data_IF_432824292420
#
_entry.id   IF_432824292420
#
_cell.length_a   1.000
_cell.length_b   1.000
_cell.length_c   1.000
_cell.angle_alpha   90.00
_cell.angle_beta   90.00
_cell.angle_gamma   90.00
#
_symmetry.space_group_name_H-M   'P 1'
#
loop_
_entity.id
_entity.type
_entity.pdbx_description
1 polymer ?
#
# COMPACT_ATOMS: atom_id res chain seq x y z
N UNK A 1 30.05 -10.79 -25.85
CA UNK A 1 29.14 -10.57 -24.85
C UNK A 1 28.17 -11.37 -24.52
N UNK A 2 27.77 -12.49 -23.62
CA UNK A 2 26.21 -13.34 -23.49
C UNK A 2 25.62 -11.99 -23.24
N UNK A 3 24.71 -12.16 -24.13
CA UNK A 3 22.97 -11.24 -24.11
C UNK A 3 22.60 -11.24 -22.33
N UNK A 4 22.51 -10.31 -21.97
CA UNK A 4 21.92 -10.59 -20.37
C UNK A 4 20.25 -10.76 -20.40
N UNK A 5 20.09 -11.92 -19.72
CA UNK A 5 18.81 -12.15 -19.94
C UNK A 5 17.37 -11.28 -19.44
N UNK A 6 16.42 -10.53 -19.92
CA UNK A 6 15.36 -9.75 -20.07
C UNK A 6 14.08 -9.96 -19.08
N UNK A 7 14.41 -9.34 -17.50
CA UNK A 7 13.92 -10.29 -16.65
C UNK A 7 12.87 -8.97 -15.81
N UNK A 8 11.22 -9.49 -15.37
CA UNK A 8 10.57 -8.42 -14.80
C UNK A 8 10.85 -9.27 -13.18
N UNK A 9 10.90 -8.31 -11.81
CA UNK A 9 10.29 -8.30 -11.09
C UNK A 9 9.00 -7.45 -10.61
N UNK A 10 7.98 -8.20 -10.90
CA UNK A 10 6.52 -7.47 -10.35
C UNK A 10 6.14 -7.53 -9.44
N UNK A 11 6.35 -6.78 -8.60
CA UNK A 11 5.63 -6.54 -7.11
C UNK A 11 4.48 -5.98 -7.13
N UNK A 12 3.60 -6.98 -6.50
CA UNK A 12 2.05 -6.65 -6.69
C UNK A 12 1.57 -6.13 -5.74
N UNK A 13 2.02 -5.93 -4.22
CA UNK A 13 1.93 -5.76 -2.87
C UNK A 13 1.59 -6.71 -2.14
N UNK A 14 1.33 -7.04 -1.05
CA UNK A 14 -0.31 -6.59 -1.05
C UNK A 14 -0.45 -5.07 -0.18
N UNK A 15 -1.61 -4.31 -0.42
CA UNK A 15 -1.72 -2.93 0.60
C UNK A 15 -0.90 -3.02 1.81
N UNK A 16 -0.57 -2.19 2.44
CA UNK A 16 -0.19 -1.66 3.78
C UNK A 16 0.80 -3.15 4.77
N UNK A 17 1.40 -3.88 3.58
CA UNK A 17 2.60 -4.96 3.87
C UNK A 17 4.17 -4.32 3.07
N UNK A 18 4.36 -3.53 3.70
CA UNK A 18 5.93 -2.43 3.25
C UNK A 18 5.80 -1.99 2.34
N UNK A 19 4.76 -1.80 1.12
CA UNK A 19 5.16 -1.37 -0.24
C UNK A 19 5.67 -0.06 -0.95
N UNK A 20 5.14 0.93 -0.04
CA UNK A 20 5.80 1.96 0.17
C UNK A 20 7.39 2.36 0.78
N UNK A 21 7.73 1.41 1.37
CA UNK A 21 8.99 1.40 2.19
C UNK A 21 10.24 1.00 0.98
N UNK A 22 9.52 -0.75 0.29
CA UNK A 22 9.91 -0.87 -1.03
C UNK A 22 10.20 -0.13 -1.96
N UNK A 23 9.05 0.79 -2.72
CA UNK A 23 9.21 1.71 -3.56
C UNK A 23 9.87 2.90 -3.06
N UNK A 24 9.80 3.19 -1.89
CA UNK A 24 11.22 4.62 -1.89
C UNK A 24 12.71 3.95 -1.40
N UNK A 25 12.61 2.53 -1.21
CA UNK A 25 14.11 2.55 -1.12
C UNK A 25 14.11 2.40 -2.87
N UNK A 26 13.95 1.81 -3.46
CA UNK A 26 14.02 1.57 -5.21
C UNK A 26 14.55 2.85 -6.03
N UNK A 27 13.42 3.51 -5.62
CA UNK A 27 13.21 5.25 -6.24
C UNK A 27 14.48 6.10 -5.41
N UNK A 28 15.20 5.78 -4.28
CA UNK A 28 16.43 6.26 -3.66
C UNK A 28 17.58 5.67 -3.99
N UNK A 29 17.61 4.38 -4.44
CA UNK A 29 18.51 3.98 -5.38
C UNK A 29 17.98 3.79 -6.83
N UNK A 30 17.70 4.38 -7.43
CA UNK A 30 17.68 3.91 -8.75
C UNK A 30 18.86 3.94 -9.60
N UNK A 31 19.89 5.19 -9.19
CA UNK A 31 20.94 5.18 -10.22
C UNK A 31 22.26 4.09 -9.48
N UNK A 32 21.97 3.76 -8.37
CA UNK A 32 23.09 3.14 -7.85
C UNK A 32 22.68 1.22 -8.62
N UNK A 33 21.16 1.15 -8.60
CA UNK A 33 20.49 0.14 -8.84
C UNK A 33 20.83 -0.27 -10.46
N UNK A 34 21.00 0.57 -11.08
CA UNK A 34 21.14 0.73 -12.83
C UNK A 34 22.62 1.19 -12.75
N UNK A 35 23.56 0.98 -12.25
CA UNK A 35 24.92 0.33 -12.43
C UNK A 35 25.30 -1.04 -11.83
N UNK A 36 24.31 -1.74 -11.27
CA UNK A 36 24.40 -3.07 -10.91
C UNK A 36 23.21 -4.07 -12.18
N UNK A 37 22.60 -3.22 -12.77
CA UNK A 37 22.33 -3.77 -14.19
C UNK A 37 20.38 -4.20 -13.50
N UNK A 38 20.20 -2.81 -12.78
CA UNK A 38 18.40 -3.34 -12.30
C UNK A 38 18.07 -1.90 -12.41
N UNK A 39 16.74 -1.96 -13.34
CA UNK A 39 16.28 -0.64 -13.76
C UNK A 39 14.85 -0.87 -13.15
N UNK A 40 14.76 0.59 -12.41
CA UNK A 40 13.25 0.97 -11.79
C UNK A 40 12.62 1.68 -12.83
N UNK A 41 12.08 1.71 -13.76
CA UNK A 41 11.50 2.74 -14.91
C UNK A 41 10.72 3.61 -14.28
N UNK A 42 10.49 4.70 -14.94
CA UNK A 42 9.92 5.85 -14.56
C UNK A 42 10.80 6.75 -14.03
N UNK A 43 10.37 8.20 -14.31
CA UNK A 43 11.19 9.15 -13.96
C UNK A 43 10.98 9.43 -11.70
N UNK A 44 10.16 8.83 -11.73
CA UNK A 44 9.65 8.51 -9.98
C UNK A 44 8.54 8.25 -10.02
N UNK A 45 8.32 7.66 -8.91
CA UNK A 45 7.38 6.50 -8.19
C UNK A 45 5.30 7.11 -9.21
N UNK A 46 5.37 8.03 -9.13
CA UNK A 46 4.04 8.82 -10.10
C UNK A 46 4.13 8.18 -11.33
N UNK A 47 5.15 7.45 -11.74
CA UNK A 47 5.08 7.08 -13.24
C UNK A 47 4.76 5.68 -13.02
N UNK A 48 5.06 4.99 -12.40
CA UNK A 48 4.47 3.47 -12.36
C UNK A 48 2.97 3.58 -11.36
N UNK A 49 2.57 4.67 -10.72
CA UNK A 49 1.56 4.85 -10.20
C UNK A 49 0.40 5.74 -11.81
N UNK A 50 0.49 5.95 -12.22
CA UNK A 50 -0.09 6.19 -13.87
C UNK A 50 -0.21 5.18 -14.59
N UNK A 51 1.11 4.70 -14.49
CA UNK A 51 1.28 3.01 -15.32
C UNK A 51 0.09 2.12 -15.10
N UNK A 52 0.16 2.20 -14.02
CA UNK A 52 -0.68 0.35 -13.28
C UNK A 52 -2.59 1.16 -13.40
N UNK A 53 -3.18 2.54 -12.87
CA UNK A 53 -3.83 2.76 -13.43
C UNK A 53 -4.50 3.24 -14.50
N UNK A 54 -3.51 3.21 -15.37
CA UNK A 54 -3.59 2.72 -17.14
C UNK A 54 -3.99 1.63 -17.27
N UNK A 55 -3.44 0.70 -16.98
CA UNK A 55 -3.34 -0.49 -17.48
C UNK A 55 -4.85 -1.62 -16.48
N UNK A 56 -5.02 -0.60 -15.04
CA UNK A 56 -6.53 -1.38 -14.66
C UNK A 56 -7.77 -0.70 -15.12
N UNK A 57 -7.66 0.30 -15.96
CA UNK A 57 -8.69 1.03 -16.51
C UNK A 57 -8.39 -0.10 -17.92
N UNK A 58 -8.95 1.08 -19.59
CA UNK A 58 -8.82 0.19 -20.45
C UNK A 58 -7.37 0.93 -21.02
N UNK A 59 -6.58 1.84 -20.69
CA UNK A 59 -5.63 2.61 -21.06
C UNK A 59 -4.71 1.69 -21.23
N UNK A 60 -3.70 2.22 -22.55
CA UNK A 60 -2.63 1.44 -22.50
C UNK A 60 -1.58 2.18 -22.84
N UNK A 61 -1.71 3.74 -22.72
CA UNK A 61 -0.38 4.43 -23.12
C UNK A 61 0.50 4.62 -22.08
N UNK A 62 -0.02 5.19 -21.09
CA UNK A 62 1.01 5.06 -19.90
C UNK A 62 1.84 3.09 -19.51
N UNK A 63 1.19 2.59 -20.05
CA UNK A 63 1.08 1.05 -19.45
C UNK A 63 2.19 1.06 -20.28
N UNK A 64 2.01 0.76 -21.88
CA UNK A 64 3.20 0.62 -23.04
C UNK A 64 4.10 1.33 -22.95
N UNK A 65 4.32 2.31 -22.66
CA UNK A 65 5.44 4.01 -22.25
C UNK A 65 6.50 2.96 -20.96
N UNK A 66 5.58 2.39 -19.85
CA UNK A 66 6.40 2.01 -19.09
C UNK A 66 7.10 0.46 -19.63
N UNK A 67 6.28 -0.39 -20.23
CA UNK A 67 6.46 -1.45 -20.79
C UNK A 67 7.61 -1.68 -22.02
N UNK A 68 7.89 -0.35 -22.79
CA UNK A 68 9.25 0.18 -23.87
C UNK A 68 10.55 0.22 -23.12
N UNK A 69 10.18 0.38 -22.05
CA UNK A 69 11.20 0.85 -21.15
C UNK A 69 11.86 -0.88 -20.30
N UNK A 70 10.84 -1.48 -20.08
CA UNK A 70 11.44 -2.79 -19.79
C UNK A 70 11.87 -3.55 -21.10
N UNK A 71 11.41 -3.55 -21.85
CA UNK A 71 11.60 -4.03 -23.01
C UNK A 71 13.29 -3.76 -23.68
N UNK A 72 13.49 -2.66 -23.80
CA UNK A 72 14.79 -1.90 -23.95
C UNK A 72 16.06 -2.15 -23.01
N UNK A 73 15.19 -3.06 -21.94
CA UNK A 73 17.01 -2.85 -21.06
C UNK A 73 17.29 -4.64 -20.59
N UNK A 74 18.23 -4.62 -21.19
CA UNK A 74 19.02 -6.17 -20.61
C UNK A 74 19.10 -6.23 -19.04
N UNK A 75 18.66 -7.20 -18.52
CA UNK A 75 18.77 -7.52 -17.43
C UNK A 75 17.59 -7.31 -16.36
N UNK A 76 17.43 -7.22 -14.98
CA UNK A 76 16.46 -7.31 -14.15
C UNK A 76 15.61 -5.90 -14.30
N UNK A 77 14.18 -5.94 -14.55
CA UNK A 77 13.53 -4.68 -14.75
C UNK A 77 12.73 -4.82 -12.99
N UNK A 78 12.36 -3.83 -12.55
CA UNK A 78 11.45 -3.74 -11.47
C UNK A 78 10.53 -2.42 -11.10
N UNK A 79 8.94 -3.28 -11.43
CA UNK A 79 7.47 -2.42 -11.18
C UNK A 79 6.97 -3.13 -9.78
N UNK A 80 6.79 -2.15 -9.01
CA UNK A 80 6.47 -2.09 -7.77
C UNK A 80 4.85 -1.32 -7.25
N UNK A 81 4.17 -1.88 -7.72
CA UNK A 81 2.81 -1.11 -7.62
C UNK A 81 1.79 -2.49 -6.93
N UNK A 82 1.02 -1.95 -5.77
CA UNK A 82 0.17 -2.78 -4.91
C UNK A 82 -1.45 -2.62 -5.89
N UNK A 83 -1.43 -1.96 -6.16
CA UNK A 83 -2.87 -1.76 -7.08
C UNK A 83 -3.22 -2.78 -7.97
N UNK A 84 -1.90 -3.39 -8.60
CA UNK A 84 -2.04 -4.49 -8.98
C UNK A 84 -2.82 -5.94 -8.46
N UNK A 85 -1.95 -5.90 -7.34
CA UNK A 85 -2.98 -7.34 -6.86
C UNK A 85 -3.79 -7.68 -6.29
N UNK A 86 -4.94 -6.91 -6.11
CA UNK A 86 -6.34 -7.45 -6.25
C UNK A 86 -7.23 -7.40 -7.54
N UNK A 87 -6.68 -7.28 -8.32
CA UNK A 87 -6.97 -7.14 -9.77
C UNK A 87 -8.02 -8.33 -10.30
N UNK A 88 -8.87 -7.88 -11.48
CA UNK A 88 -9.48 -9.06 -12.14
C UNK A 88 -8.43 -9.96 -13.00
N UNK A 89 -8.75 -10.95 -13.25
CA UNK A 89 -7.97 -11.91 -14.10
C UNK A 89 -7.94 -11.54 -15.66
N UNK A 90 -8.79 -10.68 -16.41
CA UNK A 90 -8.73 -10.28 -17.76
C UNK A 90 -7.57 -8.89 -17.57
N UNK A 91 -7.46 -8.10 -15.86
CA UNK A 91 -6.36 -7.21 -16.19
C UNK A 91 -4.98 -7.99 -15.98
N UNK A 92 -5.30 -9.49 -15.13
CA UNK A 92 -3.77 -10.19 -14.93
C UNK A 92 -3.43 -10.61 -16.84
N UNK A 93 -3.91 -11.31 -17.25
CA UNK A 93 -3.97 -11.19 -18.66
C UNK A 93 -3.58 -10.42 -19.68
N UNK A 94 -4.15 -8.74 -19.63
CA UNK A 94 -3.42 -7.85 -20.10
C UNK A 94 -2.25 -7.81 -19.84
N UNK A 95 -1.98 -7.70 -18.37
CA UNK A 95 -0.11 -7.57 -17.85
C UNK A 95 0.75 -8.75 -18.31
N UNK A 96 0.19 -9.93 -18.11
CA UNK A 96 1.08 -10.79 -19.11
C UNK A 96 1.32 -11.00 -20.76
N UNK A 97 0.43 -10.68 -20.92
CA UNK A 97 0.71 -10.57 -22.78
C UNK A 97 1.67 -9.11 -22.43
N UNK A 98 1.71 -8.26 -22.00
CA UNK A 98 2.22 -7.24 -22.28
C UNK A 98 3.86 -7.42 -22.52
N UNK A 99 4.52 -8.57 -21.56
CA UNK A 99 5.20 -9.22 -20.99
C UNK A 99 5.91 -10.46 -21.83
N UNK A 100 5.00 -10.95 -22.54
CA UNK A 100 5.37 -12.09 -22.65
C UNK A 100 6.32 -12.56 -23.43
N UNK A 101 7.46 -11.86 -24.27
CA UNK A 101 8.40 -12.06 -24.46
C UNK A 101 9.51 -11.78 -23.99
N UNK A 102 9.24 -11.62 -22.87
CA UNK A 102 10.26 -11.56 -22.07
C UNK A 102 11.00 -13.09 -21.57
N UNK A 103 12.33 -13.19 -21.31
CA UNK A 103 12.67 -14.23 -20.52
C UNK A 103 11.86 -15.02 -19.17
N UNK A 104 11.77 -13.87 -18.45
CA UNK A 104 11.69 -14.07 -16.90
C UNK A 104 10.32 -13.11 -16.64
N UNK A 105 9.49 -13.68 -16.21
CA UNK A 105 8.84 -12.72 -15.30
C UNK A 105 8.44 -13.45 -13.85
N UNK A 106 8.85 -12.47 -12.99
CA UNK A 106 8.48 -13.15 -11.21
C UNK A 106 7.87 -11.92 -10.64
N UNK A 107 6.46 -12.85 -10.58
CA UNK A 107 5.51 -12.32 -9.47
C UNK A 107 5.70 -12.00 -8.48
N UNK A 108 5.73 -11.01 -6.96
CA UNK A 108 5.93 -10.97 -6.26
C UNK A 108 4.51 -10.12 -5.44
N UNK A 109 4.56 -11.14 -4.27
CA UNK A 109 3.51 -10.43 -3.17
C UNK A 109 4.05 -10.41 -1.71
N UNK A 110 4.38 -9.31 -1.21
CA UNK A 110 4.31 -9.21 0.24
C UNK A 110 2.94 -9.27 0.96
N UNK A 111 3.89 -10.03 2.53
CA UNK A 111 2.57 -10.13 2.67
C UNK A 111 2.94 -10.05 4.39
N UNK A 112 2.45 -9.46 5.03
CA UNK A 112 2.06 -9.05 6.62
C UNK A 112 0.95 -9.70 7.05
N UNK A 113 1.49 -10.23 8.33
CA UNK A 113 0.14 -10.80 9.79
C UNK A 113 -1.09 -9.94 9.27
N UNK A 114 -1.95 -10.60 9.50
CA UNK A 114 -3.29 -9.97 9.28
C UNK A 114 -3.82 -9.49 10.10
N UNK A 115 -3.60 -9.50 11.29
CA UNK A 115 -4.11 -8.42 12.38
C UNK A 115 -3.06 -7.27 12.34
N UNK A 116 -2.32 -7.10 12.63
CA UNK A 116 -1.23 -5.76 12.13
C UNK A 116 -1.61 -5.10 10.70
N UNK A 117 -2.10 -5.68 9.54
CA UNK A 117 -2.82 -5.56 8.23
C UNK A 117 -3.84 -4.57 8.83
N UNK A 118 -5.57 -5.48 9.72
CA UNK A 118 -6.53 -4.96 9.70
C UNK A 118 -6.61 -3.12 10.16
N UNK A 119 -6.10 -2.77 11.29
CA UNK A 119 -6.35 -1.36 11.71
C UNK A 119 -5.31 -0.66 10.33
N UNK A 120 -4.30 -0.94 10.14
CA UNK A 120 -3.43 0.06 8.93
C UNK A 120 -4.23 0.04 8.08
N UNK A 121 -5.61 -1.00 7.70
CA UNK A 121 -6.34 -1.05 6.54
C UNK A 121 -7.22 0.18 6.27
N UNK A 122 -7.76 -0.34 8.11
CA UNK A 122 -9.13 1.21 8.44
C UNK A 122 -8.67 2.09 8.03
N UNK A 123 -7.27 3.07 9.01
CA UNK A 123 -6.77 4.05 8.91
C UNK A 123 -6.85 4.99 7.45
N UNK A 124 -6.31 3.56 6.67
CA UNK A 124 -6.28 4.27 4.62
C UNK A 124 -7.95 4.18 4.48
N UNK A 125 -8.52 3.31 4.68
CA UNK A 125 -10.23 3.59 4.16
C UNK A 125 -10.74 4.92 4.37
N UNK A 126 -10.23 4.93 5.74
CA UNK A 126 -11.18 6.39 6.02
C UNK A 126 -10.14 7.70 5.48
N UNK A 127 -8.78 7.83 5.57
CA UNK A 127 -8.27 8.38 4.87
C UNK A 127 -8.87 8.39 2.70
N UNK A 128 -9.21 7.58 2.44
CA UNK A 128 -9.92 7.39 1.44
C UNK A 128 -11.44 7.70 1.44
N UNK A 129 -12.05 8.21 2.45
CA UNK A 129 -13.42 8.75 2.30
C UNK A 129 -14.53 7.55 2.86
N UNK A 130 -13.96 6.76 3.69
CA UNK A 130 -15.09 5.77 4.67
C UNK A 130 -15.31 6.65 5.86
N UNK A 131 -16.13 6.32 6.30
CA UNK A 131 -16.98 6.78 7.60
C UNK A 131 -17.32 5.36 8.70
N UNK A 132 -17.08 4.43 8.37
CA UNK A 132 -17.20 3.52 9.22
C UNK A 132 -16.11 3.42 10.60
N UNK A 133 -16.87 3.10 11.40
CA UNK A 133 -15.92 3.24 12.59
C UNK A 133 -15.39 2.06 12.68
N UNK A 134 -14.48 1.69 13.60
CA UNK A 134 -13.25 0.34 13.42
C UNK A 134 -14.64 -0.75 13.93
N UNK A 135 -15.36 -0.91 14.96
CA UNK A 135 -16.07 -2.12 15.19
C UNK A 135 -16.72 -2.60 14.00
N UNK A 136 -17.49 -1.84 13.48
CA UNK A 136 -18.35 -1.75 12.10
C UNK A 136 -17.21 -2.45 11.01
N UNK A 137 -16.35 -2.01 11.10
CA UNK A 137 -14.86 -2.34 9.76
C UNK A 137 -14.96 -4.18 10.11
N UNK A 138 -14.27 -4.12 11.67
CA UNK A 138 -13.67 -5.53 12.14
C UNK A 138 -14.93 -6.41 12.20
N UNK A 139 -16.09 -6.12 12.51
CA UNK A 139 -17.09 -6.87 12.42
C UNK A 139 -17.75 -7.22 10.92
N UNK A 140 -17.68 -6.33 9.84
CA UNK A 140 -17.83 -6.65 8.39
C UNK A 140 -16.23 -7.38 8.20
N UNK A 141 -15.52 -7.73 8.45
CA UNK A 141 -14.40 -8.38 7.82
C UNK A 141 -14.33 -9.73 8.43
N UNK A 142 -15.07 -9.83 9.54
CA UNK A 142 -14.93 -11.20 10.27
C UNK A 142 -16.07 -11.90 9.55
N UNK A 143 -17.35 -11.02 9.60
CA UNK A 143 -18.26 -11.79 8.80
C UNK A 143 -18.61 -12.54 7.48
N UNK A 144 -17.33 -11.43 6.71
CA UNK A 144 -16.73 -11.78 5.34
C UNK A 144 -16.03 -12.60 4.92
N UNK A 145 -15.19 -13.17 5.66
CA UNK A 145 -13.86 -13.85 6.03
C UNK A 145 -13.95 -15.06 4.86
N UNK A 146 -13.08 -15.25 3.88
CA UNK A 146 -12.83 -15.67 2.53
C UNK A 146 -13.15 -17.56 3.52
N UNK A 147 -13.76 -18.27 2.77
CA UNK A 147 -13.99 -19.69 3.18
C UNK A 147 -15.35 -19.55 4.03
N UNK A 148 -15.51 -18.79 4.88
CA UNK A 148 -16.68 -19.09 5.79
C UNK A 148 -18.00 -17.84 5.65
N UNK A 149 -18.33 -18.14 4.68
CA UNK A 149 -19.50 -17.52 4.29
C UNK A 149 -20.57 -17.76 4.03
N UNK A 150 -21.79 -17.50 4.74
CA UNK A 150 -23.06 -18.38 4.40
C UNK A 150 -23.74 -18.10 2.63
N UNK A 151 -24.39 -19.50 2.86
CA UNK A 151 -25.88 -19.13 1.28
C UNK A 151 -26.63 -18.02 1.57
N UNK A 152 -26.82 -17.20 0.61
CA UNK A 152 -27.19 -15.79 0.38
C UNK A 152 -27.11 -14.54 1.38
N UNK A 153 -25.99 -14.93 2.01
CA UNK A 153 -25.17 -13.39 2.41
C UNK A 153 -24.69 -12.17 1.76
N UNK A 154 -24.85 -11.36 1.57
CA UNK A 154 -24.49 -10.56 0.98
C UNK A 154 -22.83 -9.43 1.60
N UNK A 155 -22.05 -9.17 1.22
CA UNK A 155 -21.16 -8.30 1.88
C UNK A 155 -20.87 -7.20 2.32
N UNK A 156 -20.86 -6.84 3.64
CA UNK A 156 -20.67 -5.71 4.29
C UNK A 156 -19.71 -5.10 3.20
N UNK A 157 -19.78 -3.54 3.02
CA UNK A 157 -18.58 -2.78 1.96
C UNK A 157 -17.46 -2.95 3.01
N UNK A 158 -17.38 -2.79 4.19
CA UNK A 158 -15.86 -3.07 4.69
C UNK A 158 -15.38 -4.07 4.48
N UNK A 159 -15.96 -5.55 4.93
CA UNK A 159 -15.65 -6.78 4.37
C UNK A 159 -15.51 -6.96 2.78
N UNK A 160 -15.95 -6.61 1.94
CA UNK A 160 -15.74 -6.57 0.34
C UNK A 160 -14.52 -5.60 0.15
N UNK A 161 -14.53 -4.69 0.83
CA UNK A 161 -13.07 -3.88 0.99
C UNK A 161 -11.90 -4.19 0.80
N UNK A 162 -11.78 -4.67 2.41
CA UNK A 162 -10.98 -5.38 3.15
C UNK A 162 -10.23 -6.68 2.26
N UNK A 163 -11.17 -7.96 2.16
CA UNK A 163 -10.92 -8.73 1.52
C UNK A 163 -10.69 -8.74 -0.02
N UNK A 164 -10.98 -7.84 -0.85
CA UNK A 164 -10.44 -7.66 -1.75
C UNK A 164 -8.75 -7.06 -2.22
N UNK A 165 -8.28 -6.19 -1.13
CA UNK A 165 -7.35 -5.90 -1.29
C UNK A 165 -5.88 -6.65 -0.34
N UNK A 166 -6.74 -7.22 0.72
CA UNK A 166 -5.47 -8.27 1.55
C UNK A 166 -5.79 -9.84 1.36
N UNK A 167 -6.59 -10.39 0.54
CA UNK A 167 -6.81 -11.53 0.37
C UNK A 167 -5.66 -12.43 -0.43
N UNK A 168 -4.34 -12.39 0.13
CA UNK A 168 -2.80 -12.82 -0.33
C UNK A 168 -3.20 -14.25 -1.15
N UNK A 169 -4.23 -15.23 -0.46
CA UNK A 169 -3.93 -16.42 -0.83
C UNK A 169 -4.83 -16.49 -2.77
N UNK A 170 -5.88 -15.51 -2.91
CA UNK A 170 -6.66 -15.03 -4.17
C UNK A 170 -5.77 -14.28 -4.97
N UNK A 171 -4.72 -13.19 -4.79
CA UNK A 171 -3.60 -12.55 -5.02
C UNK A 171 -2.37 -14.00 -5.79
N UNK A 172 -2.02 -14.90 -4.60
CA UNK A 172 -1.16 -16.06 -5.22
C UNK A 172 -1.89 -16.69 -6.34
N UNK A 173 -3.22 -17.07 -6.10
CA UNK A 173 -3.61 -18.57 -7.12
C UNK A 173 -3.87 -17.52 -8.63
N UNK A 174 -4.44 -16.04 -8.27
CA UNK A 174 -4.43 -15.22 -9.80
C UNK A 174 -3.56 -15.25 -10.12
N UNK A 175 -2.55 -14.87 -10.01
CA UNK A 175 -1.48 -14.62 -10.60
C UNK A 175 -0.19 -15.67 -10.95
N UNK A 176 -0.26 -16.69 -9.81
CA UNK A 176 0.16 -17.81 -10.72
C UNK A 176 -0.21 -18.61 -11.37
N UNK A 177 -1.86 -18.58 -11.23
CA UNK A 177 -2.61 -19.39 -12.74
C UNK A 177 -1.73 -18.95 -14.39
N UNK A 178 -1.93 -17.04 -14.18
CA UNK A 178 -1.42 -16.91 -15.57
C UNK A 178 0.57 -16.59 -16.29
N UNK A 179 1.31 -16.50 -14.92
CA UNK A 179 2.48 -16.57 -14.88
C UNK A 179 3.34 -17.97 -14.46
N UNK A 180 2.94 -19.06 -13.74
CA UNK A 180 3.56 -20.27 -13.60
C UNK A 180 3.21 -19.91 -11.65
N UNK A 181 3.19 -20.75 -10.85
CA UNK A 181 3.46 -20.81 -9.26
C UNK A 181 4.70 -20.64 -9.19
N UNK A 182 5.80 -21.50 -10.03
CA UNK A 182 6.93 -21.58 -9.80
C UNK A 182 7.75 -19.83 -9.82
N UNK A 183 6.85 -19.24 -10.65
CA UNK A 183 7.20 -17.50 -10.68
C UNK A 183 6.65 -17.11 -9.48
N UNK A 184 5.72 -17.44 -8.99
CA UNK A 184 5.12 -16.41 -7.63
C UNK A 184 6.26 -16.77 -6.49
N UNK A 185 6.75 -15.19 -5.80
CA UNK A 185 7.57 -15.18 -4.82
C UNK A 185 6.20 -14.49 -3.77
N UNK A 186 6.14 -15.16 -2.47
CA UNK A 186 6.24 -14.35 -1.81
C UNK A 186 6.93 -13.65 -0.65
N UNK A 187 6.89 -12.65 -0.33
CA UNK A 187 7.94 -11.97 0.79
C UNK A 187 6.94 -11.50 1.84
N UNK A 188 7.35 -11.99 3.10
CA UNK A 188 7.08 -11.73 4.90
C UNK A 188 7.45 -10.02 4.62
N UNK A 189 6.57 -9.58 5.17
CA UNK A 189 7.26 -8.22 6.45
C UNK A 189 7.79 -8.76 8.07
N UNK A 190 8.93 -8.73 8.10
CA UNK A 190 9.18 -9.30 9.28
C UNK A 190 7.95 -8.47 10.44
N UNK A 191 8.63 -9.39 11.20
CA UNK A 191 7.44 -9.39 12.94
C UNK A 191 8.06 -7.70 13.22
N UNK A 192 7.38 -7.29 14.44
CA UNK A 192 7.24 -6.19 15.66
C UNK A 192 9.18 -6.22 15.89
N UNK A 193 10.16 -5.51 16.27
CA UNK A 193 11.40 -5.84 16.94
C UNK A 193 12.49 -6.24 15.70
N UNK A 194 11.96 -6.82 14.56
CA UNK A 194 13.17 -7.24 13.74
C UNK A 194 13.89 -6.27 13.18
N UNK A 195 14.88 -6.44 12.50
CA UNK A 195 15.88 -5.78 11.77
C UNK A 195 14.78 -4.39 10.84
N UNK A 196 15.15 -3.18 11.20
CA UNK A 196 14.62 -2.30 10.01
C UNK A 196 15.02 -2.61 8.54
N UNK A 197 16.07 -3.18 8.18
CA UNK A 197 16.39 -3.54 7.10
C UNK A 197 16.03 -4.13 6.31
N UNK A 198 15.07 -5.56 7.18
CA UNK A 198 15.31 -6.82 6.64
C UNK A 198 14.60 -7.24 5.72
N UNK A 199 13.35 -6.36 5.56
CA UNK A 199 12.37 -6.34 4.87
C UNK A 199 13.14 -5.99 3.26
N UNK A 200 14.06 -5.01 3.15
CA UNK A 200 14.70 -5.36 2.31
C UNK A 200 15.83 -5.48 1.93
N UNK A 201 16.52 -6.08 2.11
CA UNK A 201 17.40 -7.58 2.45
C UNK A 201 16.87 -8.71 1.79
N UNK A 202 15.26 -9.14 2.28
CA UNK A 202 14.27 -10.14 1.31
C UNK A 202 14.20 -9.87 -0.35
N UNK A 203 13.73 -8.29 -0.12
CA UNK A 203 13.41 -7.68 -1.54
C UNK A 203 15.01 -8.02 -2.13
N UNK A 204 15.63 -7.25 -1.37
CA UNK A 204 16.99 -7.04 -2.55
C UNK A 204 17.15 -8.93 -3.04
N UNK A 205 17.31 -10.22 -1.94
CA UNK A 205 17.45 -11.17 -2.72
C UNK A 205 16.94 -11.29 -3.72
N UNK A 206 15.23 -11.49 -3.98
CA UNK A 206 14.43 -11.33 -5.39
C UNK A 206 14.61 -10.92 -6.31
N UNK A 207 15.33 -9.29 -6.42
CA UNK A 207 15.59 -8.74 -7.46
C UNK A 207 17.67 -9.38 -7.74
N UNK A 208 17.93 -9.89 -6.96
CA UNK A 208 19.47 -10.73 -7.41
C UNK A 208 20.28 -9.52 -7.39
N UNK A 209 20.46 -8.64 -6.18
CA UNK A 209 21.36 -7.85 -5.59
C UNK A 209 21.36 -7.69 -4.06
N UNK A 210 22.70 -7.53 -3.70
CA UNK A 210 23.25 -7.71 -2.68
C UNK A 210 22.81 -5.65 -1.86
N UNK A 211 21.97 -5.68 -1.09
CA UNK A 211 21.77 -4.83 0.04
C UNK A 211 22.63 -3.38 -0.01
N UNK A 212 24.03 -3.93 0.21
CA UNK A 212 24.97 -3.12 0.69
C UNK A 212 25.27 -1.92 -0.12
N UNK A 213 25.34 -1.45 0.52
CA UNK A 213 25.78 0.54 -0.69
C UNK A 213 24.66 1.32 -0.77
N UNK A 214 23.46 0.39 -0.65
CA UNK A 214 22.04 1.47 -1.23
C UNK A 214 21.44 2.15 -0.32
N UNK A 215 21.30 3.52 -0.22
CA UNK A 215 20.84 4.45 0.66
C UNK A 215 19.36 3.98 1.17
N UNK A 216 19.28 3.99 2.32
CA UNK A 216 18.08 4.38 3.27
C UNK A 216 16.72 4.67 2.53
N UNK A 217 15.44 4.21 3.14
CA UNK A 217 14.00 4.76 1.88
C UNK A 217 14.27 6.46 2.80
N UNK A 218 13.46 7.33 1.72
CA UNK A 218 13.69 8.54 2.15
C UNK A 218 12.10 9.01 2.73
N UNK A 219 11.50 8.31 2.95
CA UNK A 219 10.25 8.91 3.55
C UNK A 219 9.96 7.45 4.88
N UNK A 220 9.77 8.05 5.95
CA UNK A 220 8.87 7.39 6.90
C UNK A 220 7.52 7.41 6.19
N UNK A 221 6.67 6.22 6.29
CA UNK A 221 5.54 6.51 5.92
C UNK A 221 4.75 5.72 7.17
N UNK A 222 4.79 7.56 7.96
CA UNK A 222 4.01 7.82 9.00
C UNK A 222 2.36 7.01 9.09
N UNK A 223 1.51 6.79 9.79
CA UNK A 223 0.41 6.56 10.13
C UNK A 223 -0.19 7.45 10.74
N UNK A 224 -1.06 8.09 10.69
CA UNK A 224 -2.00 8.89 11.63
C UNK A 224 -1.78 8.20 13.03
N UNK A 225 -2.42 9.08 14.07
CA UNK A 225 -3.06 8.97 15.37
C UNK A 225 -4.89 8.39 15.10
N UNK A 226 -4.90 7.79 16.29
CA UNK A 226 -6.12 7.38 16.85
C UNK A 226 -7.13 8.43 16.50
N UNK A 227 -6.89 9.72 17.35
CA UNK A 227 -7.39 10.48 17.69
C UNK A 227 -7.52 11.25 16.00
N UNK A 228 -6.52 11.62 15.65
CA UNK A 228 -6.66 12.47 14.42
C UNK A 228 -7.37 11.24 12.63
N UNK A 229 -7.36 9.77 13.13
CA UNK A 229 -8.18 9.31 12.66
C UNK A 229 -10.26 9.33 12.51
N UNK A 230 -9.75 9.31 13.74
CA UNK A 230 -11.92 10.14 14.34
C UNK A 230 -12.05 11.56 13.70
N UNK A 231 -11.22 12.21 13.64
CA UNK A 231 -11.20 13.74 12.91
C UNK A 231 -11.51 13.43 11.86
N UNK A 232 -10.65 12.69 10.71
CA UNK A 232 -10.99 12.59 9.21
C UNK A 232 -12.26 11.95 8.93
N UNK A 233 -12.76 10.89 9.96
CA UNK A 233 -13.61 10.35 10.00
C UNK A 233 -15.07 11.30 10.04
N UNK A 234 -14.84 11.78 10.84
CA UNK A 234 -16.53 12.65 10.80
C UNK A 234 -15.70 13.80 10.25
N UNK A 235 -15.06 14.20 9.45
CA UNK A 235 -14.42 14.97 8.58
C UNK A 235 -15.78 14.56 7.55
N UNK A 236 -15.34 13.13 6.57
CA UNK A 236 -15.81 12.51 5.75
C UNK A 236 -17.59 12.57 6.03
N UNK A 237 -18.04 11.98 7.34
CA UNK A 237 -19.24 12.11 7.35
C UNK A 237 -20.22 13.47 6.84
N UNK A 238 -19.36 14.59 7.17
CA UNK A 238 -19.78 16.00 7.47
C UNK A 238 -19.63 16.37 5.66
N UNK A 239 -18.56 16.23 5.15
CA UNK A 239 -18.44 16.53 3.38
C UNK A 239 -19.72 15.65 2.66
N UNK A 240 -19.80 14.22 3.12
CA UNK A 240 -20.93 13.30 2.63
C UNK A 240 -22.37 13.90 2.79
N UNK A 241 -22.87 14.41 3.71
CA UNK A 241 -24.13 15.26 3.97
C UNK A 241 -24.06 16.37 3.56
N UNK A 242 -22.56 17.44 2.98
CA UNK A 242 -22.99 18.31 2.22
C UNK A 242 -22.81 18.08 0.93
N UNK A 243 -22.61 17.05 0.38
CA UNK A 243 -22.56 16.71 -1.08
C UNK A 243 -21.64 16.91 -1.21
N UNK A 244 -20.72 16.49 -0.78
CA UNK A 244 -19.00 16.19 -1.43
C UNK A 244 -18.47 15.11 -1.44
N UNK A 245 -19.05 13.73 -1.41
CA UNK A 245 -18.64 12.57 -1.53
C UNK A 245 -16.96 12.40 -1.52
N UNK A 246 -16.58 11.48 -1.58
CA UNK A 246 -14.78 11.09 -1.77
C UNK A 246 -15.00 10.59 -3.42
N UNK A 247 -14.41 11.37 -4.29
CA UNK A 247 -13.07 11.77 -4.20
C UNK A 247 -13.21 13.31 -4.45
N UNK A 248 -13.85 14.27 -4.82
CA UNK A 248 -13.84 15.57 -4.43
C UNK A 248 -13.23 15.64 -3.29
N UNK A 249 -12.28 16.99 -4.02
CA UNK A 249 -11.26 17.42 -2.79
C UNK A 249 -10.48 16.30 -2.08
N UNK A 250 -9.63 15.32 -2.83
CA UNK A 250 -8.39 14.23 -2.53
C UNK A 250 -7.42 15.22 -2.27
N UNK A 251 -6.89 15.80 -3.25
CA UNK A 251 -5.77 17.16 -2.42
C UNK A 251 -5.40 17.52 -1.16
N UNK A 252 -6.89 18.17 -1.14
CA UNK A 252 -7.08 18.96 0.32
C UNK A 252 -7.20 18.09 1.75
N UNK A 253 -8.18 16.59 1.49
CA UNK A 253 -8.18 15.68 2.00
C UNK A 253 -7.02 14.90 2.72
N UNK A 254 -6.69 13.94 1.67
CA UNK A 254 -5.28 13.62 1.77
C UNK A 254 -3.99 13.82 1.45
N UNK A 255 -3.74 15.40 1.24
CA UNK A 255 -2.62 15.75 0.69
C UNK A 255 -1.94 16.53 1.47
N UNK A 256 -3.05 17.53 2.11
CA UNK A 256 -2.93 18.46 3.05
C UNK A 256 -3.25 18.41 5.05
N UNK A 257 -4.44 17.35 4.86
CA UNK A 257 -4.65 17.11 6.09
C UNK A 257 -4.14 15.75 6.50
N UNK A 258 -4.38 15.19 6.12
CA UNK A 258 -4.02 13.50 6.80
C UNK A 258 -2.17 13.66 6.84
N UNK A 259 -1.92 13.55 5.51
CA UNK A 259 -0.19 13.81 5.50
C UNK A 259 0.99 14.72 5.72
N UNK A 260 0.20 16.05 6.23
CA UNK A 260 1.41 17.20 6.31
C UNK A 260 0.62 17.74 7.84
N UNK A 261 -0.83 17.50 8.51
CA UNK A 261 -1.08 18.27 9.16
C UNK A 261 -0.87 17.28 10.82
N UNK A 262 -1.93 15.92 10.67
CA UNK A 262 -2.30 15.34 11.38
C UNK A 262 -0.78 14.11 11.53
N UNK A 263 -0.15 13.98 10.57
CA UNK A 263 0.71 12.78 10.75
C UNK A 263 2.26 13.58 11.35
N UNK A 264 1.70 14.94 12.00
CA UNK A 264 2.57 15.56 12.77
C UNK A 264 2.26 15.29 14.30
N UNK A 265 0.90 14.98 14.33
CA UNK A 265 0.85 14.65 15.61
C UNK A 265 1.06 12.87 16.27
N UNK A 266 0.89 12.53 15.40
CA UNK A 266 1.31 11.16 15.76
C UNK A 266 2.11 10.74 16.90
N UNK A 267 3.05 11.34 17.36
CA UNK A 267 3.64 11.36 19.09
C UNK A 267 2.91 11.26 20.28
N UNK A 268 2.14 12.85 20.27
CA UNK A 268 1.31 13.02 20.50
C UNK A 268 0.39 12.03 20.97
N UNK A 269 -0.46 11.34 19.97
CA UNK A 269 -1.80 10.40 19.86
C UNK A 269 -1.38 8.72 20.30
N UNK A 270 -2.19 8.74 20.91
CA UNK A 270 -2.37 6.67 21.21
C UNK A 270 -2.18 6.23 19.16
N UNK A 271 -1.57 5.07 19.09
CA UNK A 271 -2.14 4.59 17.86
C UNK A 271 -3.41 3.49 18.10
N UNK A 272 -3.89 3.08 17.00
CA UNK A 272 -5.10 2.20 16.77
C UNK A 272 -4.48 0.53 16.99
N UNK A 273 -5.32 0.55 18.62
CA UNK A 273 -4.79 -0.76 18.91
C UNK A 273 -5.85 -2.23 18.46
N UNK A 274 -5.30 -3.07 18.29
CA UNK A 274 -5.89 -4.77 17.82
C UNK A 274 -5.71 -5.64 18.85
N UNK A 275 -6.14 -6.19 19.74
CA UNK A 275 -5.66 -7.45 20.40
C UNK A 275 -5.76 -8.58 19.29
N UNK A 276 -5.68 -9.56 19.39
CA UNK A 276 -5.50 -10.93 18.41
C UNK A 276 -6.73 -11.92 18.82
N UNK A 277 -8.08 -11.73 18.06
CA UNK A 277 -8.51 -12.35 18.30
C UNK A 277 -9.10 -13.99 17.57
N UNK A 278 -9.57 -14.43 18.70
CA UNK A 278 -9.46 -16.23 17.83
C UNK A 278 -9.65 -16.36 16.24
N UNK A 279 -10.35 -15.60 15.81
CA UNK A 279 -10.78 -15.68 14.63
C UNK A 279 -9.84 -15.29 13.80
N UNK A 280 -9.10 -14.23 13.96
CA UNK A 280 -8.05 -13.71 13.43
C UNK A 280 -6.80 -15.22 13.49
N UNK A 281 -6.48 -15.83 14.29
CA UNK A 281 -5.77 -17.31 14.29
C UNK A 281 -5.93 -17.81 13.75
N UNK A 282 -7.29 -18.66 13.40
CA UNK A 282 -8.07 -19.52 12.87
C UNK A 282 -7.95 -18.93 11.27
N UNK A 283 -8.17 -17.78 10.71
CA UNK A 283 -7.71 -17.21 9.50
C UNK A 283 -6.50 -17.59 8.75
N UNK A 284 -5.48 -17.02 9.85
CA UNK A 284 -4.69 -17.31 9.03
C UNK A 284 -3.85 -18.28 9.27
N UNK A 285 -3.79 -19.19 10.17
CA UNK A 285 -3.69 -20.49 10.08
C UNK A 285 -4.46 -21.53 8.41
N UNK A 286 -5.27 -20.75 8.39
CA UNK A 286 -5.95 -21.51 6.90
C UNK A 286 -5.19 -20.81 5.98
N UNK A 287 -5.02 -19.40 6.15
CA UNK A 287 -4.27 -18.81 4.89
C UNK A 287 -2.53 -19.21 4.77
N UNK A 288 -1.72 -19.77 5.87
CA UNK A 288 -0.63 -20.10 5.68
C UNK A 288 -0.75 -21.46 4.91
N UNK A 289 -1.64 -22.57 5.37
CA UNK A 289 -1.90 -23.86 5.06
C UNK A 289 -2.13 -23.63 3.04
N UNK A 290 -2.81 -22.35 3.00
CA UNK A 290 -3.33 -22.25 1.29
C UNK A 290 -2.41 -21.96 0.66
N UNK A 291 -1.27 -21.18 1.40
CA UNK A 291 -0.21 -20.76 0.40
C UNK A 291 1.04 -21.93 0.53
N UNK A 292 1.14 -22.35 1.49
CA UNK A 292 1.63 -23.68 1.47
C UNK A 292 1.24 -24.57 0.49
N UNK A 293 0.27 -25.09 -0.11
CA UNK A 293 -0.40 -26.05 -0.65
C UNK A 293 -0.44 -25.32 -2.15
N UNK A 294 -0.44 -24.47 -1.93
CA UNK A 294 -0.13 -23.41 -3.72
C UNK A 294 1.67 -23.91 -4.21
N UNK A 295 2.34 -23.84 -3.27
CA UNK A 295 3.66 -24.15 -3.50
C UNK A 295 3.78 -22.61 -3.62
N UNK A 296 3.84 -21.82 -3.40
CA UNK A 296 4.59 -20.65 -3.44
C UNK A 296 5.84 -20.30 -3.22
N UNK A 297 6.57 -19.48 -3.64
CA UNK A 297 7.92 -19.73 -3.35
C UNK A 297 8.17 -18.44 -2.03
N UNK A 298 8.57 -19.34 -1.14
CA UNK A 298 8.98 -18.18 0.46
C UNK A 298 10.16 -17.23 0.46
N UNK A 299 10.13 -16.15 0.35
CA UNK A 299 11.73 -15.13 1.29
C UNK A 299 10.61 -15.14 2.37
N UNK A 300 11.64 -15.18 3.43
CA UNK A 300 11.49 -14.88 5.32
C UNK A 300 10.76 -16.01 5.93
N UNK A 301 9.69 -16.11 6.59
CA UNK A 301 9.06 -17.45 7.25
C UNK A 301 7.87 -17.19 7.44
N UNK A 302 7.44 -18.39 7.30
CA UNK A 302 5.94 -18.55 7.79
C UNK A 302 5.01 -18.05 9.15
N UNK A 303 6.40 -18.18 10.06
CA UNK A 303 6.06 -17.31 11.28
C UNK A 303 6.13 -16.03 11.55
N UNK A 304 6.51 -15.76 10.40
CA UNK A 304 6.35 -14.01 10.20
C UNK A 304 4.69 -13.77 10.04
N UNK A 305 3.96 -14.67 8.80
CA UNK A 305 2.55 -14.70 9.58
C UNK A 305 1.48 -14.56 10.33
N UNK A 306 2.06 -15.46 11.74
CA UNK A 306 1.57 -16.06 12.78
C UNK A 306 0.93 -13.95 13.45
N UNK A 307 -0.32 -14.10 13.61
CA UNK A 307 -1.02 -12.62 14.36
C UNK A 307 -0.62 -12.48 15.64
N UNK A 308 0.05 -11.05 15.48
CA UNK A 308 0.34 -10.60 17.38
C UNK A 308 -0.61 -9.16 17.33
N UNK A 309 -0.61 -9.14 18.53
CA UNK A 309 -1.01 -8.26 18.64
C UNK A 309 -0.22 -6.37 18.64
N UNK A 310 -1.27 -5.98 18.31
CA UNK A 310 -1.56 -4.24 17.96
C UNK A 310 -1.26 -3.52 19.18
N UNK A 311 -0.34 -2.97 19.84
CA UNK A 311 -0.65 -2.09 20.94
C UNK A 311 -1.22 -0.88 20.33
N UNK A 312 -2.07 -0.28 21.48
CA UNK A 312 -2.85 0.91 21.06
C UNK A 312 -3.98 0.90 21.68
N UNK A 313 -5.05 1.78 21.25
CA UNK A 313 -6.40 1.71 22.00
C UNK A 313 -7.50 1.39 20.53
N UNK A 314 -8.55 1.11 21.26
CA UNK A 314 -9.31 0.91 20.59
C UNK A 314 -10.24 2.07 20.28
N UNK A 315 -10.48 2.80 18.84
CA UNK A 315 -10.76 4.13 18.64
C UNK A 315 -12.00 4.05 19.43
N UNK A 316 -12.81 3.14 19.70
CA UNK A 316 -14.17 3.72 20.92
C UNK A 316 -14.11 4.42 22.16
N UNK A 317 -12.51 4.22 22.47
CA UNK A 317 -12.27 5.09 23.89
C UNK A 317 -11.57 6.07 23.38
N UNK A 318 -11.04 6.40 23.11
CA UNK A 318 -10.10 7.47 22.68
C UNK A 318 -11.40 8.86 23.07
N UNK A 319 -10.21 9.57 24.14
CA UNK A 319 -11.12 10.60 24.85
C UNK A 319 -11.33 11.74 24.11
N UNK A 320 -12.69 12.43 23.72
CA UNK A 320 -12.90 13.18 23.09
C UNK A 320 -12.25 14.36 23.03
N UNK A 321 -11.23 15.23 24.41
CA UNK A 321 -10.60 15.91 24.00
C UNK A 321 -9.35 15.97 23.00
N UNK A 322 -8.95 14.41 22.95
CA UNK A 322 -7.99 14.46 22.35
C UNK A 322 -8.50 14.88 20.85
N UNK A 323 -10.03 14.09 20.64
CA UNK A 323 -10.07 14.52 19.21
C UNK A 323 -10.61 15.50 18.68
N UNK A 324 -10.90 16.44 20.01
CA UNK A 324 -11.25 18.14 19.61
C UNK A 324 -9.49 18.88 19.51
N UNK A 325 -8.50 18.31 20.66
CA UNK A 325 -7.16 18.93 20.17
C UNK A 325 -6.85 18.64 18.49
N UNK A 326 -6.75 17.53 18.39
CA UNK A 326 -7.10 17.16 16.98
C UNK A 326 -6.99 17.46 15.39
N UNK A 327 -8.55 18.11 16.55
CA UNK A 327 -9.28 18.87 15.19
C UNK A 327 -9.23 20.32 15.01
N UNK A 328 -8.85 21.08 16.14
CA UNK A 328 -8.11 22.54 16.41
C UNK A 328 -6.96 22.45 15.77
N UNK A 329 -6.14 21.78 16.08
CA UNK A 329 -4.65 21.40 15.47
C UNK A 329 -4.60 21.21 13.66
N UNK A 330 -5.62 20.61 13.55
CA UNK A 330 -5.79 19.97 11.82
C UNK A 330 -6.33 21.50 11.02
N UNK A 331 -7.60 22.06 11.67
CA UNK A 331 -7.46 23.77 11.05
C UNK A 331 -6.45 24.30 11.32
N UNK A 332 -5.82 24.66 12.41
CA UNK A 332 -4.74 25.76 12.92
C UNK A 332 -3.91 25.64 11.13
N UNK A 333 -3.68 24.21 11.21
CA UNK A 333 -2.61 24.33 9.91
C UNK A 333 -3.05 24.46 8.63
N UNK A 334 -4.32 23.68 8.13
CA UNK A 334 -4.86 24.00 7.08
C UNK A 334 -5.45 26.06 7.22
N UNK A 335 -5.47 26.45 7.97
CA UNK A 335 -5.31 28.20 7.91
C UNK A 335 -4.11 28.53 7.70
N UNK A 336 -2.66 28.47 8.41
CA UNK A 336 -1.85 28.14 8.17
C UNK A 336 -1.25 28.19 6.36
N UNK A 337 -1.30 27.19 6.15
CA UNK A 337 -1.31 26.88 4.73
C UNK A 337 -2.16 27.62 3.98
N UNK A 338 -3.19 28.15 3.99
CA UNK A 338 -3.69 29.08 3.20
C UNK A 338 -3.21 30.51 3.66
N UNK A 339 -2.78 31.01 4.97
CA UNK A 339 -2.15 32.40 4.94
C UNK A 339 -1.09 32.97 4.32
N UNK A 340 -0.42 31.31 4.19
CA UNK A 340 1.28 31.54 3.64
C UNK A 340 1.01 31.75 1.98
N UNK A 341 -0.03 30.57 1.08
CA UNK A 341 0.02 30.46 -0.05
C UNK A 341 -0.67 32.13 -0.46
N UNK A 342 -1.68 32.67 -0.03
CA UNK A 342 -2.13 34.05 -0.45
C UNK A 342 -0.85 35.03 -0.21
N UNK A 343 -0.18 34.93 0.97
CA UNK A 343 1.49 35.88 1.05
C UNK A 343 1.80 35.80 -0.01
N UNK A 344 2.36 34.57 -0.91
CA UNK A 344 3.44 34.06 -1.70
C UNK A 344 2.48 35.01 -2.86
N UNK A 345 1.15 34.83 -3.22
CA UNK A 345 0.71 34.93 -4.71
C UNK A 345 0.84 36.49 -4.53
N UNK A 346 0.13 37.29 -3.40
CA UNK A 346 1.10 38.98 -3.21
C UNK A 346 1.88 39.06 -3.93
N UNK A 347 3.07 38.22 -3.29
CA UNK A 347 4.32 38.84 -3.18
C UNK A 347 5.10 38.45 -5.43
N UNK A 348 4.53 37.65 -5.70
CA UNK A 348 4.54 36.97 -7.25
C UNK A 348 3.90 38.36 -8.07
N UNK A 349 2.60 38.82 -7.51
CA UNK A 349 2.02 39.77 -8.41
C UNK A 349 2.71 41.29 -8.49
N UNK A 350 3.47 41.75 -7.53
CA UNK A 350 4.40 43.04 -7.54
C UNK A 350 5.93 42.67 -7.92
N UNK A 351 6.32 41.59 -7.94
CA UNK A 351 7.48 41.37 -8.69
C UNK A 351 7.09 41.49 -10.32
N UNK A 352 5.99 41.08 -10.82
CA UNK A 352 5.95 40.83 -12.28
C UNK A 352 5.42 42.61 -12.68
N UNK A 353 4.89 43.40 -11.53
CA UNK A 353 5.08 44.42 -12.01
C UNK A 353 5.80 45.72 -12.34
N UNK A 354 6.70 45.20 -11.80
CA UNK A 354 8.35 45.76 -11.73
C UNK A 354 8.92 45.54 -13.18
N UNK A 355 8.80 44.79 -13.71
CA UNK A 355 9.98 44.40 -14.97
C UNK A 355 9.60 44.71 -16.04
#
# INVERSE_FOLDING_TARGET
MTAMSRRLVLHVGAMKSGTSYIQSRLFANKRRLAERGILVPGMNWLSQVMAARDVLGDGQRQWAKMAGKVHAHDGTSVISMEYLGPVRPVVVERVRATYADLDEVTVVVTARDLNRSIPAMWQETVQNGRTWTFAEYVEGIESWRPGHRGEGESPSEAGRTFWRQQNIVRFARTWGEAFGRDRLVLVTVPPPGAPRDLLWERFCSVLGTDPAGLDPARMGNESIGAASTLVIRRLNELLDEAGLPFPEGTDLRKGMLAKQLLAARKSAEPATGLPVQPWVRDHATHMVASLQDLGVRLVGSWDDLTPVDVPGIDPAHVDPSDVAEAAIAGLAGLLEGQIRAAAESEAGDDEEHTG
#
